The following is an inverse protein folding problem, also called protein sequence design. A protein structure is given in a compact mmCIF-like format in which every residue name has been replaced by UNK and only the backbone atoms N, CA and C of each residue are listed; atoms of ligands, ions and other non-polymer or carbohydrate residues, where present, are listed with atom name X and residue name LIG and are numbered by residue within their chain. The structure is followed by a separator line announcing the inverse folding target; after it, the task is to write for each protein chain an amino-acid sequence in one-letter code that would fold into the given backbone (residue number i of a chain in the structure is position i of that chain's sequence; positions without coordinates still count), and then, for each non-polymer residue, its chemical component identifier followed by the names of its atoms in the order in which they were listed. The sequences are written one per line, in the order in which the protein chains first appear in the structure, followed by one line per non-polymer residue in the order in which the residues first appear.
data_IF_639187680077
#
_entry.id   IF_639187680077
#
_cell.length_a   1.000
_cell.length_b   1.000
_cell.length_c   1.000
_cell.angle_alpha   90.00
_cell.angle_beta   90.00
_cell.angle_gamma   90.00
#
_symmetry.space_group_name_H-M   'P 1'
#
loop_
_entity.id
_entity.type
_entity.pdbx_description
1 polymer ?
#
# COMPACT_ATOMS: atom_id res chain seq x y z
N UNK A 1 -13.08 4.76 -14.83
CA UNK A 1 -13.26 5.69 -13.46
C UNK A 1 -12.10 6.38 -14.03
N UNK A 2 -12.20 7.64 -12.58
CA UNK A 2 -11.47 9.05 -12.28
C UNK A 2 -10.51 9.30 -11.92
N UNK A 3 -9.34 8.49 -12.23
CA UNK A 3 -8.42 8.19 -11.13
C UNK A 3 -7.31 9.75 -11.66
N UNK A 4 -7.21 10.31 -12.91
CA UNK A 4 -6.83 11.26 -13.33
C UNK A 4 -7.19 12.68 -12.73
N UNK A 5 -8.80 12.57 -12.55
CA UNK A 5 -9.17 13.24 -12.23
C UNK A 5 -8.99 13.87 -10.77
N UNK A 6 -9.00 13.05 -10.06
CA UNK A 6 -8.45 12.97 -8.61
C UNK A 6 -7.16 13.50 -8.01
N UNK A 7 -6.04 12.29 -8.85
CA UNK A 7 -4.62 12.40 -8.91
C UNK A 7 -4.53 14.47 -9.15
N UNK A 8 -4.78 14.65 -10.44
CA UNK A 8 -4.39 15.78 -11.17
C UNK A 8 -5.07 16.88 -11.02
N UNK A 9 -6.15 16.94 -9.85
CA UNK A 9 -6.93 18.43 -9.85
C UNK A 9 -7.60 18.96 -8.53
N UNK A 10 -7.77 17.44 -7.53
CA UNK A 10 -8.14 17.43 -6.66
C UNK A 10 -7.54 17.51 -5.11
N UNK A 11 -6.49 16.74 -5.31
CA UNK A 11 -5.95 16.44 -3.75
C UNK A 11 -4.01 16.18 -4.69
N UNK A 12 -3.78 16.09 -5.28
CA UNK A 12 -2.52 15.46 -5.43
C UNK A 12 -1.91 14.26 -4.45
N UNK A 13 -1.33 13.49 -5.42
CA UNK A 13 -0.61 12.75 -4.44
C UNK A 13 1.20 12.93 -3.83
N UNK A 14 1.15 12.38 -2.08
CA UNK A 14 2.31 12.85 -2.15
C UNK A 14 3.54 11.96 -2.67
N UNK A 15 3.69 10.96 -3.66
CA UNK A 15 4.50 10.23 -4.63
C UNK A 15 3.38 9.71 -5.97
N UNK A 16 4.31 9.46 -6.66
CA UNK A 16 3.55 9.23 -7.87
C UNK A 16 2.96 7.64 -8.15
N UNK A 17 2.12 7.68 -7.44
CA UNK A 17 1.12 6.51 -7.21
C UNK A 17 1.11 5.26 -8.55
N UNK A 18 1.05 6.04 -9.36
CA UNK A 18 0.88 5.18 -10.57
C UNK A 18 2.19 4.43 -11.23
N UNK A 19 3.10 4.97 -11.31
CA UNK A 19 4.22 3.75 -10.95
C UNK A 19 4.91 3.40 -9.83
N UNK A 20 4.79 3.11 -8.55
CA UNK A 20 4.48 2.57 -7.53
C UNK A 20 3.18 1.58 -7.10
N UNK A 21 2.18 1.41 -8.14
CA UNK A 21 1.07 0.75 -7.36
C UNK A 21 1.41 -0.98 -7.58
N UNK A 22 1.04 -1.32 -6.62
CA UNK A 22 1.21 -2.52 -6.06
C UNK A 22 0.74 -3.76 -7.35
N UNK A 23 -0.01 -3.69 -8.03
CA UNK A 23 -0.76 -4.23 -8.86
C UNK A 23 -1.57 -3.50 -10.42
N UNK A 24 -2.30 -4.17 -10.86
CA UNK A 24 -2.77 -3.22 -12.35
C UNK A 24 -3.68 -2.19 -11.81
N UNK A 25 -3.71 -0.95 -12.49
CA UNK A 25 -5.08 0.00 -12.31
C UNK A 25 -6.00 -0.10 -13.52
N UNK A 26 -7.43 -0.95 -12.93
CA UNK A 26 -8.18 -1.10 -13.76
C UNK A 26 -9.03 -0.50 -14.08
N UNK A 27 -9.47 -0.12 -15.16
CA UNK A 27 -10.26 1.42 -15.57
C UNK A 27 -11.62 0.70 -15.49
N UNK A 28 -12.39 -0.09 -15.78
CA UNK A 28 -13.29 -1.04 -16.43
C UNK A 28 -14.07 -2.25 -15.43
N UNK A 29 -15.06 -2.72 -15.30
CA UNK A 29 -15.49 -3.33 -14.38
C UNK A 29 -15.01 -4.99 -15.38
N UNK A 30 -15.16 -4.56 -16.46
CA UNK A 30 -14.91 -6.26 -17.51
C UNK A 30 -13.68 -6.65 -17.64
N UNK A 31 -12.61 -5.54 -17.64
CA UNK A 31 -11.00 -5.99 -17.41
C UNK A 31 -11.26 -6.63 -15.80
N UNK A 32 -11.79 -5.81 -14.60
CA UNK A 32 -11.74 -5.83 -13.04
C UNK A 32 -11.94 -7.68 -13.12
N UNK A 33 -12.87 -8.07 -13.41
CA UNK A 33 -13.40 -9.24 -13.79
C UNK A 33 -12.61 -10.48 -14.46
N UNK A 34 -12.00 -10.31 -15.36
CA UNK A 34 -10.86 -11.13 -16.10
C UNK A 34 -9.41 -10.92 -14.96
N UNK A 35 -9.27 -9.80 -14.88
CA UNK A 35 -8.21 -10.32 -13.72
C UNK A 35 -8.18 -10.67 -12.51
N UNK A 36 -9.83 -10.83 -12.09
CA UNK A 36 -9.87 -11.74 -10.89
C UNK A 36 -9.75 -12.91 -10.99
N UNK A 37 -10.40 -13.45 -12.82
CA UNK A 37 -10.29 -14.90 -12.71
C UNK A 37 -9.04 -15.66 -13.27
N UNK A 38 -8.14 -14.39 -14.14
CA UNK A 38 -6.45 -15.09 -13.72
C UNK A 38 -5.70 -14.21 -12.69
N UNK A 39 -6.39 -14.03 -11.30
CA UNK A 39 -5.24 -13.69 -10.09
C UNK A 39 -4.24 -14.58 -10.36
N UNK A 40 -3.78 -15.60 -10.26
CA UNK A 40 -2.56 -16.12 -10.31
C UNK A 40 -1.62 -15.69 -11.29
N UNK A 41 -2.04 -15.38 -12.84
CA UNK A 41 -0.98 -14.59 -13.79
C UNK A 41 -1.26 -13.28 -13.35
N UNK A 42 -1.77 -12.62 -12.87
CA UNK A 42 -1.72 -11.01 -11.97
C UNK A 42 -0.46 -11.05 -11.00
N UNK A 43 -0.99 -11.71 -10.49
CA UNK A 43 -0.45 -12.11 -9.11
C UNK A 43 1.47 -12.27 -9.44
N UNK A 44 1.86 -12.97 -10.12
CA UNK A 44 2.77 -13.41 -11.39
C UNK A 44 3.59 -12.22 -11.82
N UNK A 45 2.34 -11.60 -12.60
CA UNK A 45 3.41 -10.81 -13.28
C UNK A 45 3.34 -9.26 -12.45
N UNK A 46 2.71 -8.87 -11.27
CA UNK A 46 2.76 -7.80 -10.30
C UNK A 46 3.89 -8.13 -9.37
N UNK A 47 4.32 -9.41 -9.01
CA UNK A 47 4.84 -9.87 -7.74
C UNK A 47 6.13 -8.97 -7.29
N UNK A 48 6.73 -8.23 -8.00
CA UNK A 48 8.44 -7.29 -8.27
C UNK A 48 7.84 -6.26 -7.39
N UNK A 49 6.37 -5.58 -7.81
CA UNK A 49 6.14 -4.47 -7.87
C UNK A 49 5.08 -4.39 -6.55
N UNK A 50 4.33 -5.20 -5.95
CA UNK A 50 3.49 -5.55 -4.97
C UNK A 50 4.98 -5.92 -3.77
N UNK A 51 5.85 -6.43 -3.96
CA UNK A 51 7.18 -7.02 -2.81
C UNK A 51 7.85 -5.47 -2.80
N UNK A 52 7.95 -4.55 -3.36
CA UNK A 52 8.78 -3.54 -3.57
C UNK A 52 7.44 -2.26 -2.61
N UNK A 53 6.49 -2.19 -3.17
CA UNK A 53 5.45 -1.41 -2.33
C UNK A 53 5.65 -1.78 -0.91
N UNK A 54 5.52 -3.24 -0.34
CA UNK A 54 5.39 -3.48 1.07
C UNK A 54 6.42 -3.53 1.65
N UNK A 55 8.02 -3.00 0.88
CA UNK A 55 9.10 -3.21 1.48
C UNK A 55 9.25 -1.34 1.94
N UNK A 56 8.85 -0.47 0.87
CA UNK A 56 8.75 0.69 0.88
C UNK A 56 7.77 1.29 2.07
N UNK A 57 6.48 0.27 2.45
CA UNK A 57 5.40 0.95 2.87
C UNK A 57 4.70 0.81 4.10
N UNK A 58 5.47 -0.93 4.26
CA UNK A 58 4.92 -1.89 5.21
C UNK A 58 5.50 -1.91 6.35
N UNK A 59 7.13 -1.80 6.05
CA UNK A 59 7.92 -1.61 7.10
C UNK A 59 8.03 -0.58 7.93
N UNK A 60 8.37 -1.09 9.30
CA UNK A 60 8.39 -2.29 10.19
C UNK A 60 7.16 -2.89 11.23
N UNK A 61 6.40 -3.53 9.96
CA UNK A 61 4.93 -4.04 10.27
C UNK A 61 5.36 -5.59 10.99
N UNK A 62 6.12 -5.20 12.18
CA UNK A 62 6.13 -6.40 12.93
C UNK A 62 5.37 -7.08 14.33
N UNK A 63 4.34 -6.29 14.19
CA UNK A 63 3.43 -6.81 15.12
C UNK A 63 3.77 -5.90 16.88
N UNK A 64 4.78 -5.37 16.84
CA UNK A 64 4.99 -5.00 18.24
C UNK A 64 5.02 -3.88 18.16
N UNK A 65 4.32 -2.64 17.82
CA UNK A 65 4.11 -1.02 17.69
C UNK A 65 3.22 -0.85 19.01
N UNK A 66 2.65 -1.31 19.42
CA UNK A 66 1.64 -1.29 20.31
C UNK A 66 2.57 -1.74 22.02
N UNK A 67 3.65 -2.68 21.88
CA UNK A 67 3.79 -3.18 22.77
C UNK A 67 4.89 -1.99 23.11
N UNK A 68 5.94 -1.54 21.95
CA UNK A 68 6.92 -0.53 22.28
C UNK A 68 6.47 1.22 22.83
N UNK A 69 5.28 1.52 22.21
CA UNK A 69 4.78 2.59 23.20
C UNK A 69 4.13 2.17 24.36
N UNK A 70 3.89 1.39 24.67
CA UNK A 70 3.55 1.07 26.02
C UNK A 70 4.83 0.76 26.97
N UNK A 71 5.57 0.22 26.62
CA UNK A 71 7.15 -0.23 27.34
C UNK A 71 7.17 1.23 27.59
N UNK A 72 7.46 2.02 26.35
CA UNK A 72 8.12 3.78 26.00
C UNK A 72 7.28 4.49 27.56
N UNK A 73 5.77 4.63 27.42
CA UNK A 73 4.86 4.94 28.59
C UNK A 73 5.29 4.72 30.03
N UNK A 74 5.67 3.58 29.95
CA UNK A 74 6.11 3.24 31.85
C UNK A 74 7.56 3.72 31.62
N UNK A 75 8.08 3.50 31.14
CA UNK A 75 9.82 3.93 30.84
C UNK A 75 9.57 5.74 31.19
N UNK A 76 8.51 6.45 30.93
CA UNK A 76 9.07 7.78 31.03
C UNK A 76 8.16 8.22 32.53
N UNK A 77 7.03 7.73 33.16
CA UNK A 77 6.35 7.52 34.19
C UNK A 77 7.13 6.86 34.91
N UNK A 78 8.09 6.14 34.97
CA UNK A 78 9.29 5.78 35.83
C UNK A 78 10.37 6.36 36.38
N UNK A 79 10.33 7.21 35.79
CA UNK A 79 11.60 8.56 35.57
C UNK A 79 11.38 9.45 36.51
N UNK A 80 12.25 9.96 37.35
CA UNK A 80 12.27 10.64 38.54
C UNK A 80 12.02 11.88 38.41
#
# INVERSE_FOLDING_TARGET
YDLEHYRDTLRGFYFDFTSRAPGPLIKTSEDLVDAIRNIDEVSEEYQEKYARFRADFCEPSDGRAAARVVDRMLAIGDAP
#
